data_IF_942573056105
#
_entry.id   IF_942573056105
#
_cell.length_a   1.000
_cell.length_b   1.000
_cell.length_c   1.000
_cell.angle_alpha   90.00
_cell.angle_beta   90.00
_cell.angle_gamma   90.00
#
_symmetry.space_group_name_H-M   'P 1'
#
loop_
_entity.id
_entity.type
_entity.pdbx_description
1 polymer ?
#
# COMPACT_ATOMS: atom_id res chain seq x y z
N UNK A 1 -10.33 0.38 25.11
CA UNK A 1 -10.30 1.04 23.60
C UNK A 1 -11.42 0.52 22.85
N UNK A 2 -12.03 1.21 22.52
CA UNK A 2 -12.87 0.31 21.14
C UNK A 2 -12.38 1.38 20.13
N UNK A 3 -12.39 0.61 19.18
CA UNK A 3 -12.12 0.84 17.49
C UNK A 3 -12.92 1.34 16.43
N UNK A 4 -12.60 2.31 16.33
CA UNK A 4 -13.96 2.98 15.27
C UNK A 4 -13.49 2.67 14.20
N UNK A 5 -14.97 1.78 13.14
CA UNK A 5 -14.53 1.59 12.13
C UNK A 5 -14.31 2.68 11.09
N UNK A 6 -14.23 2.44 9.92
CA UNK A 6 -13.52 1.28 9.42
C UNK A 6 -12.25 1.20 9.70
N UNK A 7 -11.63 -0.29 9.28
CA UNK A 7 -10.33 -0.42 10.04
C UNK A 7 -9.37 -0.58 8.88
N UNK A 8 -8.20 -1.15 8.51
CA UNK A 8 -7.31 -0.99 7.82
C UNK A 8 -6.70 -1.79 8.40
N UNK A 9 -6.56 -3.27 7.43
CA UNK A 9 -5.43 -3.85 8.31
C UNK A 9 -3.83 -3.61 7.91
N UNK A 10 -3.00 -3.59 8.58
CA UNK A 10 -1.70 -3.21 8.04
C UNK A 10 -1.21 -4.24 7.38
N UNK A 11 -0.22 -4.07 6.71
CA UNK A 11 0.18 -4.92 5.17
C UNK A 11 1.81 -4.38 5.16
N UNK A 12 2.72 -5.36 5.15
CA UNK A 12 4.10 -5.09 4.69
C UNK A 12 4.95 -6.23 3.71
N UNK A 13 5.73 -6.26 2.80
CA UNK A 13 5.92 -6.87 1.74
C UNK A 13 6.71 -8.25 2.83
N UNK A 14 7.50 -7.52 3.45
CA UNK A 14 8.64 -8.74 4.73
C UNK A 14 7.85 -9.85 5.17
N UNK A 15 6.62 -9.70 5.63
CA UNK A 15 5.47 -10.44 6.03
C UNK A 15 4.43 -11.01 4.88
N UNK A 16 5.07 -10.98 3.65
CA UNK A 16 4.05 -11.93 2.78
C UNK A 16 4.84 -12.93 2.44
N UNK A 17 4.54 -13.87 1.92
CA UNK A 17 5.16 -14.58 1.28
C UNK A 17 5.06 -15.05 0.10
N UNK A 18 4.49 -14.60 -0.62
CA UNK A 18 4.69 -14.58 -2.05
C UNK A 18 5.42 -13.54 -2.25
N UNK A 19 6.94 -13.93 -2.71
CA UNK A 19 7.88 -12.90 -2.87
C UNK A 19 7.78 -12.45 -4.49
N UNK A 20 8.01 -11.19 -4.88
CA UNK A 20 8.28 -11.01 -5.93
C UNK A 20 9.50 -11.29 -6.60
N UNK A 21 9.32 -11.91 -8.00
CA UNK A 21 10.33 -12.37 -8.74
C UNK A 21 11.60 -11.40 -9.17
N UNK A 22 11.85 -9.74 -8.59
CA UNK A 22 12.58 -8.78 -8.45
C UNK A 22 12.76 -7.81 -7.27
N UNK A 23 13.93 -7.29 -7.14
CA UNK A 23 14.14 -6.69 -6.25
C UNK A 23 13.55 -5.20 -6.60
N UNK A 24 12.25 -5.40 -5.95
CA UNK A 24 11.16 -4.12 -6.01
C UNK A 24 11.72 -2.78 -6.25
N UNK A 25 11.98 -2.45 -5.10
CA UNK A 25 13.14 -1.33 -4.66
C UNK A 25 14.10 -0.72 -5.33
N UNK A 26 15.40 -1.17 -6.02
CA UNK A 26 16.06 -1.33 -6.25
C UNK A 26 15.89 -1.30 -8.04
N UNK A 27 14.72 -2.53 -8.37
CA UNK A 27 14.08 -2.06 -10.00
C UNK A 27 13.71 -0.30 -10.00
N UNK A 28 12.74 0.27 -9.12
CA UNK A 28 12.49 1.37 -9.50
C UNK A 28 13.47 2.50 -9.23
N UNK A 29 14.32 2.46 -8.43
CA UNK A 29 15.55 3.16 -8.53
C UNK A 29 16.32 3.12 -9.61
N UNK A 30 16.86 1.96 -9.99
CA UNK A 30 16.95 1.87 -11.50
C UNK A 30 16.35 2.37 -12.77
N UNK A 31 15.10 2.18 -12.83
CA UNK A 31 14.21 2.53 -13.42
C UNK A 31 14.17 4.36 -13.72
N UNK A 32 14.11 4.53 -12.61
CA UNK A 32 13.84 6.44 -12.42
C UNK A 32 15.62 7.02 -12.66
N UNK A 33 16.38 6.42 -12.29
CA UNK A 33 17.97 7.13 -12.29
C UNK A 33 18.19 6.93 -14.03
N UNK A 34 17.87 6.07 -15.06
CA UNK A 34 17.93 6.19 -16.22
C UNK A 34 17.82 7.14 -16.77
N UNK A 35 16.73 7.85 -16.47
CA UNK A 35 16.25 9.04 -17.35
C UNK A 35 15.83 10.48 -16.38
N UNK A 36 15.54 10.09 -15.16
CA UNK A 36 15.60 11.74 -14.13
C UNK A 36 16.57 12.04 -12.66
N UNK A 37 17.47 11.23 -12.89
CA UNK A 37 18.75 11.17 -11.45
C UNK A 37 17.51 11.14 -10.16
N UNK A 38 16.63 10.60 -9.94
CA UNK A 38 15.77 10.54 -8.81
C UNK A 38 16.01 9.12 -8.43
N UNK A 39 15.96 9.48 -6.99
CA UNK A 39 16.43 8.08 -6.04
C UNK A 39 14.97 8.10 -4.79
N UNK A 40 14.27 6.95 -4.85
CA UNK A 40 13.52 6.88 -3.74
C UNK A 40 13.82 6.05 -2.74
N UNK A 41 12.94 6.52 -1.47
CA UNK A 41 13.62 6.06 -0.25
C UNK A 41 12.22 4.96 0.14
N UNK A 42 11.91 3.80 0.38
CA UNK A 42 11.56 3.05 0.50
C UNK A 42 10.73 3.42 1.89
N UNK A 43 9.48 3.21 2.04
CA UNK A 43 8.77 3.41 3.72
C UNK A 43 7.99 2.13 3.57
N UNK A 44 8.14 1.03 4.82
CA UNK A 44 7.55 -0.13 4.97
C UNK A 44 6.01 0.11 5.68
N UNK A 45 5.46 1.59 5.96
CA UNK A 45 4.37 1.70 6.58
C UNK A 45 3.82 3.00 5.68
N UNK A 46 2.54 2.82 5.43
CA UNK A 46 2.05 4.24 4.47
C UNK A 46 0.86 4.70 5.99
N UNK A 47 0.95 5.31 6.54
CA UNK A 47 0.20 6.47 7.69
C UNK A 47 -1.24 6.54 7.20
N UNK A 48 -1.39 7.08 5.60
CA UNK A 48 -2.43 7.11 5.34
C UNK A 48 -3.66 5.90 5.26
N UNK A 49 -4.95 6.17 4.84
CA UNK A 49 -5.64 5.21 4.42
C UNK A 49 -5.66 4.72 3.03
N UNK A 50 -5.47 3.48 2.70
CA UNK A 50 -5.40 2.23 1.50
C UNK A 50 -6.19 1.32 1.06
N UNK A 51 -6.87 0.67 0.33
CA UNK A 51 -7.37 -0.17 -0.12
C UNK A 51 -6.28 -1.21 -0.27
N UNK A 52 -4.85 -0.88 -0.44
CA UNK A 52 -3.85 -1.64 -0.70
C UNK A 52 -4.08 -2.77 1.24
N UNK A 53 -4.28 -1.90 2.09
CA UNK A 53 -4.50 -2.82 3.24
C UNK A 53 -5.64 -4.24 3.19
N UNK A 54 -6.02 -4.35 2.31
CA UNK A 54 -6.64 -5.65 1.89
C UNK A 54 -6.42 -6.54 0.54
N UNK A 55 -5.25 -6.27 0.33
CA UNK A 55 -4.31 -7.11 -0.73
C UNK A 55 -3.42 -8.43 0.17
N UNK A 56 -3.24 -8.23 1.57
CA UNK A 56 -2.62 -9.52 2.31
C UNK A 56 -3.72 -9.32 3.77
N UNK A 57 -3.36 -10.15 4.45
CA UNK A 57 -3.37 -10.19 5.83
C UNK A 57 -2.16 -11.42 6.77
N UNK A 58 -1.44 -10.57 7.54
CA UNK A 58 -0.60 -10.92 7.82
C UNK A 58 -0.85 -11.82 9.66
N UNK A 59 -1.77 -11.11 10.03
CA UNK A 59 -2.54 -11.26 11.67
C UNK A 59 -2.75 -12.54 11.37
N UNK A 60 -2.88 -13.12 12.96
CA UNK A 60 -3.79 -14.11 13.51
C UNK A 60 -5.13 -14.19 13.79
N UNK A 61 -5.56 -15.24 14.13
CA UNK A 61 -7.20 -15.55 14.66
C UNK A 61 -7.31 -14.76 15.81
N UNK A 62 -6.44 -14.56 16.48
CA UNK A 62 -6.27 -13.92 17.75
C UNK A 62 -6.20 -12.09 17.62
N UNK A 63 -5.75 -11.90 16.70
CA UNK A 63 -5.62 -10.29 16.05
C UNK A 63 -7.01 -10.03 15.37
N UNK A 64 -7.71 -11.07 15.11
CA UNK A 64 -9.04 -10.91 14.59
C UNK A 64 -10.15 -10.60 15.67
N UNK A 65 -9.95 -11.79 16.86
CA UNK A 65 -10.98 -11.72 18.00
C UNK A 65 -11.01 -10.42 18.24
N UNK A 66 -9.89 -10.15 18.77
CA UNK A 66 -9.32 -8.57 19.50
C UNK A 66 -9.87 -7.38 18.35
N UNK A 67 -9.85 -7.75 17.50
CA UNK A 67 -10.61 -6.40 16.47
C UNK A 67 -11.88 -6.13 16.42
N UNK A 68 -12.39 -7.47 16.33
CA UNK A 68 -14.12 -7.69 16.17
C UNK A 68 -14.87 -7.05 17.60
N UNK A 69 -13.78 -8.10 18.94
CA UNK A 69 -14.47 -7.06 20.26
C UNK A 69 -13.80 -6.03 21.03
N UNK A 70 -13.19 -5.30 20.26
CA UNK A 70 -13.21 -3.85 20.63
C UNK A 70 -14.06 -2.74 19.31
N UNK A 71 -14.56 -3.43 18.01
CA UNK A 71 -15.29 -2.89 17.06
C UNK A 71 -16.86 -2.74 17.71
N UNK A 72 -17.35 -1.63 17.76
CA UNK A 72 -19.04 -1.55 18.06
C UNK A 72 -19.39 -1.81 16.67
N UNK A 73 -20.37 -2.80 16.19
CA UNK A 73 -21.42 -2.55 15.26
C UNK A 73 -20.20 -3.76 14.21
N UNK A 74 -19.33 -4.68 14.63
CA UNK A 74 -18.67 -5.46 13.92
C UNK A 74 -19.66 -7.05 13.53
N UNK A 75 -19.37 -7.10 11.93
CA UNK A 75 -20.65 -7.91 11.27
C UNK A 75 -21.76 -7.25 11.31
N UNK A 76 -22.47 -6.17 11.83
CA UNK A 76 -23.66 -5.53 11.63
C UNK A 76 -23.48 -3.92 10.79
N UNK A 77 -22.93 -3.22 10.96
CA UNK A 77 -21.99 -2.48 10.03
C UNK A 77 -20.70 -2.15 8.96
N UNK A 78 -20.16 -3.05 9.85
CA UNK A 78 -19.29 -2.77 8.71
C UNK A 78 -18.38 -4.57 8.90
N UNK A 79 -17.93 -4.93 8.02
CA UNK A 79 -17.21 -6.41 8.40
C UNK A 79 -16.00 -6.04 7.34
N UNK A 80 -15.07 -7.28 7.57
CA UNK A 80 -13.61 -7.29 7.13
C UNK A 80 -13.84 -8.82 6.40
N UNK A 81 -14.16 -9.62 5.21
CA UNK A 81 -14.39 -11.25 5.09
C UNK A 81 -12.62 -11.56 5.56
N UNK A 82 -11.94 -11.63 6.78
CA UNK A 82 -10.49 -12.02 7.05
C UNK A 82 -10.06 -13.52 6.78
N UNK A 83 -11.13 -14.62 6.48
CA UNK A 83 -10.74 -15.86 6.00
C UNK A 83 -10.53 -15.59 4.77
N UNK A 84 -11.28 -15.37 3.67
CA UNK A 84 -11.09 -14.87 2.20
C UNK A 84 -9.64 -14.17 2.25
N UNK A 85 -9.55 -12.91 3.05
CA UNK A 85 -8.66 -11.85 2.93
C UNK A 85 -7.55 -12.61 3.00
N UNK A 86 -6.96 -13.56 4.20
CA UNK A 86 -6.09 -14.67 4.63
C UNK A 86 -5.52 -15.62 3.38
N UNK A 87 -6.31 -15.84 2.18
CA UNK A 87 -6.08 -16.53 0.97
C UNK A 87 -5.50 -15.55 0.07
N UNK A 88 -5.29 -14.38 0.41
CA UNK A 88 -4.87 -13.00 -0.30
C UNK A 88 -3.55 -12.81 -0.07
N UNK A 89 -2.50 -13.17 -1.04
CA UNK A 89 -1.02 -13.05 -0.21
C UNK A 89 -0.15 -12.36 -1.64
N UNK A 90 -0.64 -10.82 -1.85
CA UNK A 90 -0.14 -10.37 -3.00
C UNK A 90 0.70 -9.02 -2.26
N UNK A 91 2.01 -8.83 -2.84
CA UNK A 91 2.86 -7.79 -2.35
C UNK A 91 2.18 -6.58 -3.30
N UNK A 92 2.22 -5.38 -2.65
CA UNK A 92 2.08 -3.74 -2.77
C UNK A 92 3.05 -3.00 -3.26
N UNK A 93 3.17 -1.91 -3.26
CA UNK A 93 4.16 -0.63 -3.33
C UNK A 93 3.38 0.44 -3.88
N UNK A 94 3.18 1.64 -2.82
CA UNK A 94 2.36 2.90 -3.16
C UNK A 94 3.72 3.92 -3.47
N UNK A 95 3.13 3.93 -4.89
CA UNK A 95 4.10 5.11 -5.49
C UNK A 95 3.28 6.05 -6.59
N UNK A 96 3.65 7.14 -6.59
CA UNK A 96 3.15 8.31 -7.09
C UNK A 96 3.94 9.44 -7.15
N UNK A 97 3.06 10.38 -7.21
CA UNK A 97 3.46 11.67 -7.88
C UNK A 97 4.11 12.47 -5.80
N UNK A 98 5.28 13.48 -6.02
CA UNK A 98 5.38 14.19 -4.75
C UNK A 98 4.33 15.13 -5.03
N UNK A 99 3.43 15.16 -3.49
CA UNK A 99 2.21 15.57 -2.86
C UNK A 99 2.58 16.38 -1.48
N UNK A 100 1.58 17.10 -1.60
CA UNK A 100 1.67 18.22 -0.50
C UNK A 100 0.47 18.44 0.20
N UNK A 101 0.40 18.84 1.69
CA UNK A 101 -0.90 19.14 1.83
C UNK A 101 -2.37 18.17 1.68
N UNK A 102 -1.92 16.77 1.35
CA UNK A 102 -3.02 15.62 1.55
C UNK A 102 -4.30 16.04 2.42
N UNK A 103 -5.59 15.36 2.12
CA UNK A 103 -6.94 16.19 2.64
C UNK A 103 -7.03 17.79 3.23
N UNK A 104 -6.30 18.47 2.31
CA UNK A 104 -6.26 20.04 3.28
C UNK A 104 -6.76 21.00 1.89
N UNK A 105 -7.59 21.94 2.10
CA UNK A 105 -7.94 22.99 1.13
C UNK A 105 -6.55 23.05 -0.24
N UNK A 106 -5.42 23.06 0.52
CA UNK A 106 -3.90 23.70 0.04
C UNK A 106 -3.76 22.65 -1.17
N UNK A 107 -4.12 21.32 -1.22
CA UNK A 107 -4.02 19.97 -1.56
C UNK A 107 -3.47 19.97 -2.66
N UNK A 108 -2.03 19.55 -3.10
CA UNK A 108 -1.30 19.61 -4.42
C UNK A 108 -0.05 18.63 -4.80
N UNK A 109 0.07 18.67 -6.12
CA UNK A 109 1.12 17.48 -6.10
C UNK A 109 1.86 18.50 -7.56
N UNK A 110 3.15 17.45 -7.87
CA UNK A 110 4.20 18.10 -8.50
C UNK A 110 3.70 17.88 -10.11
N UNK A 111 3.59 18.98 -11.12
CA UNK A 111 3.15 18.63 -12.36
C UNK A 111 3.76 17.80 -13.39
N UNK A 112 5.38 18.09 -13.14
CA UNK A 112 6.11 16.73 -13.74
C UNK A 112 6.43 15.36 -12.95
N UNK A 113 5.71 15.42 -12.08
CA UNK A 113 5.82 14.38 -11.86
C UNK A 113 4.68 13.40 -11.96
N UNK A 114 3.64 14.08 -12.76
CA UNK A 114 1.93 13.38 -12.89
C UNK A 114 2.43 13.30 -14.13
N UNK A 115 2.60 14.18 -15.28
CA UNK A 115 2.75 14.43 -16.48
C UNK A 115 3.77 13.17 -17.20
N UNK A 116 5.05 13.47 -16.86
CA UNK A 116 6.30 12.65 -17.04
C UNK A 116 6.66 11.87 -16.60
N UNK A 117 6.96 12.06 -14.83
CA UNK A 117 8.09 10.97 -14.04
C UNK A 117 7.37 9.81 -13.96
N UNK A 118 6.26 10.07 -12.86
CA UNK A 118 5.52 8.35 -12.70
C UNK A 118 4.97 7.67 -14.03
N UNK A 119 4.24 8.45 -14.80
CA UNK A 119 3.94 7.35 -16.23
C UNK A 119 4.74 6.52 -16.74
N UNK A 120 6.02 7.50 -17.00
CA UNK A 120 7.51 6.68 -17.38
C UNK A 120 7.73 5.63 -16.57
N UNK A 121 8.02 6.05 -15.31
CA UNK A 121 8.52 4.88 -14.39
C UNK A 121 7.64 3.59 -13.69
N UNK A 122 6.27 4.37 -13.58
CA UNK A 122 4.77 3.45 -13.66
C UNK A 122 4.52 2.47 -15.24
N UNK A 123 5.12 2.59 -16.14
CA UNK A 123 5.28 2.47 -17.40
C UNK A 123 6.37 0.57 -17.57
N UNK A 124 7.34 1.31 -17.03
CA UNK A 124 8.63 0.98 -17.41
C UNK A 124 8.53 -0.33 -16.21
N UNK A 125 8.24 -0.18 -14.93
CA UNK A 125 7.85 -0.95 -13.97
C UNK A 125 6.81 -2.42 -14.42
N UNK A 126 5.79 -2.04 -15.30
CA UNK A 126 4.89 -2.82 -15.34
C UNK A 126 5.53 -3.56 -16.60
N UNK A 127 6.69 -3.37 -17.64
CA UNK A 127 7.13 -3.66 -18.45
C UNK A 127 7.63 -4.39 -18.02
N UNK A 128 8.42 -4.64 -16.77
CA UNK A 128 9.21 -5.47 -16.35
C UNK A 128 8.69 -6.78 -15.35
N UNK A 129 7.51 -6.69 -15.17
CA UNK A 129 6.97 -7.34 -14.60
C UNK A 129 6.45 -8.30 -15.38
N UNK A 130 6.15 -8.27 -16.44
CA UNK A 130 5.44 -9.29 -17.25
C UNK A 130 7.06 -9.77 -18.54
#
# INVERSE_FOLDING_TARGET
>A
MAISGPYYPHINNHFIDKKLSFPLEKTINEIAASKYDLVFEGQEFFMGISDMSYAAWSGNTEDIDIIKANSPGWDYVYHIPFDELSTISMPVVNIGPWGKDLHKVTERVLTKDVYERMPFIIKELILKCF
#
